data_IF_597826284065
#
_entry.id   IF_597826284065
#
_cell.length_a   1.000
_cell.length_b   1.000
_cell.length_c   1.000
_cell.angle_alpha   90.00
_cell.angle_beta   90.00
_cell.angle_gamma   90.00
#
_symmetry.space_group_name_H-M   'P 1'
#
loop_
_entity.id
_entity.type
_entity.pdbx_description
1 polymer ?
#
# COMPACT_ATOMS: atom_id res chain seq x y z
N UNK A 1 -4.98 -4.26 -38.78
CA UNK A 1 -4.78 -4.07 -37.20
C UNK A 1 -4.04 -5.51 -36.89
N UNK A 2 -3.04 -5.58 -35.63
CA UNK A 2 -2.73 -6.86 -35.41
C UNK A 2 -3.71 -7.83 -35.05
N UNK A 3 -4.55 -7.56 -34.59
CA UNK A 3 -5.88 -8.53 -34.00
C UNK A 3 -7.35 -8.62 -34.57
N UNK A 4 -7.72 -8.37 -35.68
CA UNK A 4 -8.69 -8.59 -36.58
C UNK A 4 -9.84 -7.88 -35.80
N UNK A 5 -9.89 -7.43 -34.36
CA UNK A 5 -11.54 -6.73 -33.70
C UNK A 5 -11.37 -7.92 -32.58
N UNK A 6 -10.74 -9.33 -33.08
CA UNK A 6 -11.30 -10.35 -31.18
C UNK A 6 -11.04 -10.07 -30.02
N UNK A 7 -10.68 -8.65 -29.71
CA UNK A 7 -11.11 -8.07 -28.68
C UNK A 7 -11.18 -6.87 -28.45
N UNK A 8 -12.48 -6.05 -27.36
CA UNK A 8 -12.70 -4.81 -27.23
C UNK A 8 -11.97 -3.74 -26.46
N UNK A 9 -10.35 -4.24 -25.91
CA UNK A 9 -10.17 -3.31 -25.24
C UNK A 9 -9.10 -4.14 -24.02
N UNK A 10 -8.36 -3.56 -23.07
CA UNK A 10 -7.38 -3.96 -22.39
C UNK A 10 -7.99 -4.88 -21.34
N UNK A 11 -9.25 -4.73 -21.19
CA UNK A 11 -9.86 -5.27 -19.68
C UNK A 11 -10.52 -6.31 -20.52
N UNK A 12 -11.36 -6.39 -21.74
CA UNK A 12 -11.52 -7.49 -22.12
C UNK A 12 -10.42 -8.98 -22.60
N UNK A 13 -9.26 -8.36 -22.82
CA UNK A 13 -8.19 -9.21 -23.08
C UNK A 13 -7.46 -9.80 -21.23
N UNK A 14 -7.55 -8.98 -20.36
CA UNK A 14 -7.23 -9.36 -19.09
C UNK A 14 -8.56 -10.61 -18.75
N UNK A 15 -9.65 -10.03 -18.67
CA UNK A 15 -10.36 -10.87 -18.53
C UNK A 15 -10.88 -12.20 -19.52
N UNK A 16 -10.03 -12.41 -20.79
CA UNK A 16 -9.99 -13.54 -21.49
C UNK A 16 -9.23 -14.51 -21.11
N UNK A 17 -7.80 -13.32 -20.46
CA UNK A 17 -6.94 -14.51 -19.96
C UNK A 17 -7.52 -15.16 -18.24
N UNK A 18 -7.68 -14.16 -17.54
CA UNK A 18 -8.50 -14.81 -16.48
C UNK A 18 -9.32 -16.47 -16.51
N UNK A 19 -10.30 -16.38 -17.61
CA UNK A 19 -11.10 -16.89 -18.41
C UNK A 19 -9.95 -18.36 -18.24
N UNK A 20 -9.26 -18.11 -18.93
CA UNK A 20 -8.53 -19.26 -19.61
C UNK A 20 -7.62 -20.62 -18.29
N UNK A 21 -7.26 -19.20 -17.76
CA UNK A 21 -6.66 -19.65 -16.59
C UNK A 21 -7.41 -20.45 -15.32
N UNK A 22 -8.83 -19.71 -15.19
CA UNK A 22 -9.09 -20.76 -14.11
C UNK A 22 -9.99 -21.85 -14.68
N UNK A 23 -9.61 -21.74 -16.22
CA UNK A 23 -10.47 -23.32 -16.65
C UNK A 23 -9.32 -24.40 -16.44
N UNK A 24 -7.72 -23.36 -16.90
CA UNK A 24 -6.85 -24.71 -16.65
C UNK A 24 -6.51 -25.15 -15.67
N UNK A 25 -6.55 -24.45 -14.33
CA UNK A 25 -6.70 -25.06 -13.11
C UNK A 25 -7.55 -25.79 -13.09
N UNK A 26 -8.99 -25.66 -12.97
CA UNK A 26 -9.82 -26.62 -12.63
C UNK A 26 -10.44 -27.71 -13.66
N UNK A 27 -9.98 -27.90 -14.62
CA UNK A 27 -9.80 -28.80 -15.96
C UNK A 27 -8.64 -30.09 -15.20
N UNK A 28 -8.97 -31.33 -15.57
CA UNK A 28 -8.41 -32.78 -15.08
C UNK A 28 -7.19 -32.18 -16.28
N UNK A 29 -5.70 -32.70 -15.87
CA UNK A 29 -4.64 -32.53 -16.90
C UNK A 29 -4.98 -33.97 -17.53
N UNK A 30 -4.48 -34.07 -18.90
CA UNK A 30 -4.50 -35.20 -19.57
C UNK A 30 -3.18 -36.39 -18.95
N UNK A 31 -2.07 -35.58 -18.33
CA UNK A 31 -1.34 -36.89 -17.96
C UNK A 31 -1.60 -37.00 -16.52
N UNK A 32 -2.68 -36.55 -15.53
CA UNK A 32 -2.33 -36.72 -13.73
C UNK A 32 -3.70 -37.19 -13.78
N UNK A 33 -4.86 -37.15 -14.40
CA UNK A 33 -6.18 -37.35 -14.30
C UNK A 33 -6.81 -35.98 -13.38
N UNK A 34 -5.89 -34.96 -12.75
CA UNK A 34 -6.61 -34.52 -11.74
C UNK A 34 -6.22 -33.10 -12.11
N UNK A 35 -6.92 -32.04 -11.61
CA UNK A 35 -7.12 -30.80 -11.79
C UNK A 35 -5.87 -30.16 -11.26
N UNK A 36 -4.63 -29.22 -11.43
CA UNK A 36 -3.52 -28.91 -11.50
C UNK A 36 -4.22 -28.03 -9.97
N UNK A 37 -4.86 -27.53 -9.51
CA UNK A 37 -4.82 -27.23 -8.32
C UNK A 37 -5.27 -27.88 -7.48
N UNK A 38 -5.69 -29.33 -7.46
CA UNK A 38 -6.12 -30.37 -6.53
C UNK A 38 -4.84 -30.77 -5.96
N UNK A 39 -3.80 -30.73 -7.23
CA UNK A 39 -2.09 -31.24 -6.75
C UNK A 39 -1.45 -30.23 -6.12
N UNK A 40 -1.46 -29.13 -6.36
CA UNK A 40 -0.98 -28.11 -5.47
C UNK A 40 -1.19 -28.20 -3.96
N UNK A 41 -2.94 -28.04 -3.91
CA UNK A 41 -3.42 -28.23 -2.50
C UNK A 41 -3.38 -28.97 -1.65
N UNK A 42 -3.40 -30.37 -2.28
CA UNK A 42 -3.08 -31.55 -1.43
C UNK A 42 -1.23 -31.71 -1.21
N UNK A 43 -0.81 -31.83 -2.01
CA UNK A 43 0.59 -32.40 -1.57
C UNK A 43 1.99 -31.38 -2.34
N UNK A 44 1.76 -30.78 -3.37
CA UNK A 44 2.77 -30.13 -4.05
C UNK A 44 2.97 -28.69 -2.53
N UNK A 45 2.10 -28.19 -2.68
CA UNK A 45 2.19 -26.68 -1.41
C UNK A 45 3.20 -27.54 -0.14
N UNK A 46 2.86 -28.52 0.21
CA UNK A 46 3.72 -29.37 1.02
C UNK A 46 5.35 -29.51 1.27
N UNK A 47 5.60 -29.83 0.20
CA UNK A 47 6.87 -29.95 -0.36
C UNK A 47 7.54 -28.84 -0.55
N UNK A 48 6.97 -27.25 -0.91
CA UNK A 48 7.65 -26.05 -1.41
C UNK A 48 8.60 -26.07 -0.02
N UNK A 49 9.90 -25.57 -0.23
CA UNK A 49 11.06 -25.07 0.28
C UNK A 49 10.52 -23.82 1.06
N UNK A 50 10.40 -23.39 1.85
CA UNK A 50 10.64 -22.47 2.42
C UNK A 50 10.98 -21.14 1.66
N UNK A 51 10.58 -20.16 2.01
CA UNK A 51 10.79 -18.28 0.57
C UNK A 51 11.73 -18.46 1.90
N UNK A 52 12.81 -18.09 0.58
CA UNK A 52 14.43 -18.00 0.98
C UNK A 52 14.62 -16.30 1.03
N UNK A 53 15.03 -15.78 0.50
CA UNK A 53 15.12 -14.22 0.69
C UNK A 53 14.07 -13.56 1.32
N UNK A 54 13.24 -13.25 1.78
CA UNK A 54 12.34 -12.42 1.89
C UNK A 54 12.27 -11.00 1.45
N UNK A 55 13.94 -10.30 1.60
CA UNK A 55 14.05 -9.01 1.02
C UNK A 55 14.23 -8.87 -0.02
N UNK A 56 13.85 -10.39 -0.92
CA UNK A 56 14.43 -10.24 -2.72
C UNK A 56 13.22 -10.26 -3.12
N UNK A 57 11.95 -11.15 -2.31
CA UNK A 57 10.46 -10.67 -2.92
C UNK A 57 10.03 -9.50 -2.60
N UNK A 58 10.24 -9.35 -1.16
CA UNK A 58 9.87 -7.62 -1.27
C UNK A 58 10.08 -6.48 -2.50
N UNK A 59 11.52 -6.60 -2.40
CA UNK A 59 11.72 -5.87 -3.72
C UNK A 59 11.28 -6.26 -5.45
N UNK A 60 10.49 -7.30 -5.47
CA UNK A 60 10.01 -7.73 -6.48
C UNK A 60 8.37 -7.24 -6.35
N UNK A 61 7.94 -7.17 -5.20
CA UNK A 61 6.36 -6.51 -4.89
C UNK A 61 6.81 -5.32 -5.01
N UNK A 62 7.90 -4.68 -4.86
CA UNK A 62 7.86 -3.50 -4.72
C UNK A 62 8.55 -2.57 -4.53
N UNK A 63 8.72 -1.15 -4.18
CA UNK A 63 10.13 -0.01 -3.96
C UNK A 63 10.25 -0.50 -2.47
N UNK A 64 11.40 -0.85 -2.04
CA UNK A 64 11.45 -0.74 -0.64
C UNK A 64 12.62 0.14 -0.14
N UNK A 65 11.97 0.96 0.74
CA UNK A 65 13.27 1.47 1.61
C UNK A 65 13.05 1.55 3.04
N UNK A 66 14.31 2.23 3.41
CA UNK A 66 13.81 2.37 5.11
C UNK A 66 14.87 3.71 5.31
N UNK A 67 13.82 4.22 5.92
CA UNK A 67 14.52 5.68 6.81
C UNK A 67 14.37 5.88 8.44
N UNK A 68 15.02 6.18 9.00
CA UNK A 68 14.64 6.87 10.12
C UNK A 68 13.87 7.47 10.49
N UNK A 69 12.26 7.66 11.52
CA UNK A 69 11.11 8.59 11.50
C UNK A 69 11.22 10.09 12.57
N UNK A 70 11.23 10.72 11.66
CA UNK A 70 12.01 11.91 12.10
C UNK A 70 10.91 12.54 13.26
N UNK A 71 10.99 13.36 13.93
CA UNK A 71 10.17 14.24 15.06
C UNK A 71 8.94 14.94 14.55
N UNK A 72 9.09 14.96 13.17
CA UNK A 72 7.76 15.58 12.14
C UNK A 72 6.88 14.14 12.22
N UNK A 73 7.30 13.08 12.23
CA UNK A 73 6.28 11.91 11.81
C UNK A 73 6.08 11.53 10.47
N UNK A 74 6.46 12.82 9.95
CA UNK A 74 6.27 12.35 8.34
C UNK A 74 7.47 11.82 7.86
N UNK A 75 7.25 10.94 6.87
CA UNK A 75 8.62 9.72 6.06
C UNK A 75 8.05 10.07 4.83
N UNK A 76 9.12 10.47 3.94
CA UNK A 76 9.20 10.99 2.53
C UNK A 76 9.05 9.30 1.61
N UNK A 77 8.13 8.98 0.74
CA UNK A 77 8.27 8.41 0.09
C UNK A 77 7.45 8.57 -0.98
N UNK A 78 7.45 8.09 -2.58
CA UNK A 78 6.82 8.25 -3.78
C UNK A 78 6.39 9.73 -3.47
N UNK A 79 7.93 10.56 -4.12
CA UNK A 79 8.12 11.97 -3.77
C UNK A 79 7.07 13.01 -2.75
N UNK A 80 5.94 12.17 -2.15
CA UNK A 80 5.20 12.70 -1.06
C UNK A 80 5.65 12.77 0.82
N UNK A 81 5.55 13.04 1.66
CA UNK A 81 5.31 12.92 2.90
C UNK A 81 4.34 12.21 3.74
N UNK A 82 4.42 11.24 4.29
CA UNK A 82 3.40 10.63 5.10
C UNK A 82 3.53 9.92 6.21
N UNK A 83 2.40 10.60 6.95
CA UNK A 83 2.25 10.29 8.79
C UNK A 83 2.43 8.54 9.31
N UNK A 84 3.33 8.82 9.96
CA UNK A 84 2.86 7.31 10.98
C UNK A 84 2.65 7.98 12.86
N UNK A 85 2.79 6.81 13.38
CA UNK A 85 2.41 6.91 14.85
C UNK A 85 3.90 7.65 15.32
N UNK A 86 3.11 8.64 16.79
CA UNK A 86 4.32 9.23 17.19
C UNK A 86 5.57 8.34 18.32
N UNK A 87 4.79 7.34 18.14
CA UNK A 87 5.75 6.15 19.05
C UNK A 87 6.42 5.68 18.36
N UNK A 88 6.87 6.16 16.75
CA UNK A 88 7.44 5.72 15.48
C UNK A 88 8.97 6.37 15.66
N UNK A 89 8.80 7.52 16.09
CA UNK A 89 9.97 8.77 16.29
C UNK A 89 11.23 8.46 16.43
N UNK A 90 12.12 8.79 15.68
CA UNK A 90 13.56 7.93 16.06
C UNK A 90 13.83 6.05 16.24
N UNK A 91 12.82 5.82 15.27
CA UNK A 91 12.65 4.24 15.46
C UNK A 91 13.31 4.40 13.59
N UNK A 92 13.55 3.06 13.25
CA UNK A 92 13.74 2.44 11.55
C UNK A 92 12.66 2.15 11.35
N UNK A 93 12.05 2.67 10.08
CA UNK A 93 10.32 2.35 9.64
C UNK A 93 11.63 1.87 8.32
N UNK A 94 10.94 0.38 7.97
CA UNK A 94 10.71 -0.12 6.71
C UNK A 94 9.20 0.80 5.74
N UNK A 95 9.71 1.31 4.29
CA UNK A 95 8.67 1.81 3.54
C UNK A 95 8.25 0.84 2.19
N UNK A 96 7.11 0.06 2.21
CA UNK A 96 7.46 -0.41 1.19
C UNK A 96 6.01 -0.08 0.00
N UNK A 97 6.54 0.41 -1.00
CA UNK A 97 5.51 1.03 -1.91
C UNK A 97 4.94 0.07 -3.01
N UNK A 98 3.99 -0.77 -2.85
CA UNK A 98 3.44 -1.41 -3.69
C UNK A 98 2.71 -1.04 -4.91
N UNK A 99 3.04 -1.87 -6.19
CA UNK A 99 2.30 -1.64 -7.57
C UNK A 99 0.83 -1.57 -7.31
N UNK A 100 0.20 -0.07 -7.83
CA UNK A 100 -1.17 -0.23 -7.29
C UNK A 100 -1.29 1.00 -6.41
N UNK A 101 -0.11 1.67 -5.85
CA UNK A 101 0.52 2.98 -4.89
C UNK A 101 -0.29 2.73 -3.69
N UNK A 102 -0.23 1.58 -3.14
CA UNK A 102 -0.33 1.56 -1.41
C UNK A 102 0.99 1.16 -0.68
N UNK A 103 1.09 2.03 -0.16
CA UNK A 103 2.46 2.24 0.70
C UNK A 103 2.65 1.86 1.90
N UNK A 104 2.97 0.88 2.31
CA UNK A 104 2.89 0.25 3.96
C UNK A 104 4.36 0.68 4.59
N UNK A 105 3.99 1.06 6.02
CA UNK A 105 4.95 1.71 6.73
C UNK A 105 5.01 0.60 7.82
N UNK A 106 6.29 -0.09 7.99
CA UNK A 106 6.26 -0.76 9.27
C UNK A 106 7.45 -0.06 9.93
N UNK A 107 7.58 -0.59 11.52
CA UNK A 107 8.26 -0.83 12.38
C UNK A 107 8.73 -1.94 13.16
N UNK A 108 9.63 -2.04 13.40
CA UNK A 108 10.10 -3.70 14.47
C UNK A 108 9.54 -4.81 13.52
N UNK A 109 9.24 -4.76 12.52
CA UNK A 109 8.49 -6.00 11.80
C UNK A 109 7.25 -5.89 12.32
N UNK A 110 6.41 -4.88 12.13
CA UNK A 110 4.72 -4.67 12.63
C UNK A 110 4.38 -3.47 11.64
N UNK A 111 3.24 -3.21 10.73
CA UNK A 111 2.57 -2.60 9.86
C UNK A 111 2.36 -1.39 11.17
N UNK A 112 2.47 -0.25 10.80
CA UNK A 112 2.12 1.24 12.05
C UNK A 112 1.37 1.67 11.23
N UNK A 113 1.27 1.97 9.67
CA UNK A 113 0.22 2.54 8.68
C UNK A 113 0.86 2.37 7.41
N UNK A 114 -0.71 2.60 6.27
CA UNK A 114 -0.90 2.18 5.36
C UNK A 114 -1.66 2.94 5.04
N UNK A 115 -0.86 3.80 3.45
CA UNK A 115 -1.36 4.88 2.76
C UNK A 115 -1.81 4.75 1.31
N UNK A 116 -2.91 5.26 0.82
CA UNK A 116 -2.84 5.01 -0.61
C UNK A 116 -2.21 6.35 -1.40
N UNK A 117 -1.06 5.90 -2.25
CA UNK A 117 -0.62 7.06 -2.97
C UNK A 117 -1.22 7.62 -4.23
N UNK A 118 -2.20 7.29 -4.60
CA UNK A 118 -3.05 7.28 -5.88
C UNK A 118 -4.07 8.36 -5.23
N UNK A 119 -4.39 8.44 -4.31
CA UNK A 119 -5.39 9.53 -3.89
C UNK A 119 -5.08 10.82 -3.07
N UNK A 120 -3.48 10.76 -2.61
CA UNK A 120 -3.15 12.36 -2.33
C UNK A 120 -2.61 13.08 -2.90
N UNK A 121 -2.95 14.41 -3.60
CA UNK A 121 -2.47 15.36 -4.23
C UNK A 121 -1.60 16.16 -3.69
N UNK A 122 -1.82 16.26 -1.88
CA UNK A 122 -0.72 17.45 -1.65
C UNK A 122 0.64 16.86 -0.68
N UNK A 123 1.63 17.79 -0.99
CA UNK A 123 2.88 17.66 -0.66
C UNK A 123 3.13 16.71 0.80
N UNK A 124 2.14 16.45 1.80
CA UNK A 124 2.12 15.96 3.04
C UNK A 124 0.84 15.09 3.50
N UNK A 125 0.74 14.15 3.48
CA UNK A 125 -0.52 13.39 4.13
C UNK A 125 -0.59 12.35 5.22
N UNK A 126 -1.74 12.93 6.07
CA UNK A 126 -2.28 12.92 7.37
C UNK A 126 -3.17 11.71 7.18
N UNK A 127 -3.00 10.81 8.37
CA UNK A 127 -3.64 10.14 8.99
C UNK A 127 -4.61 10.79 10.13
N UNK A 128 -6.22 11.07 10.65
CA UNK A 128 -6.36 11.45 11.57
C UNK A 128 -5.66 11.06 12.75
N UNK A 129 -6.12 9.91 13.41
CA UNK A 129 -5.11 9.51 14.30
C UNK A 129 -3.79 10.09 14.48
N UNK A 130 -2.81 10.15 13.75
CA UNK A 130 -1.49 10.44 13.32
C UNK A 130 -1.47 11.70 13.73
N UNK A 131 -2.59 12.72 13.27
CA UNK A 131 -2.66 14.22 13.40
C UNK A 131 -3.46 14.58 14.65
N UNK A 132 -3.88 13.25 15.12
CA UNK A 132 -4.38 13.74 16.77
C UNK A 132 -3.62 14.28 17.85
N UNK A 133 -2.39 12.70 17.68
CA UNK A 133 -1.12 12.50 18.37
C UNK A 133 0.04 13.89 17.61
N UNK A 134 0.34 14.41 17.12
CA UNK A 134 0.79 15.62 16.70
C UNK A 134 0.54 16.74 17.23
N UNK A 135 -1.22 16.99 17.46
CA UNK A 135 -1.67 17.99 18.16
C UNK A 135 -1.85 18.09 19.31
N UNK A 136 -1.85 16.89 20.02
CA UNK A 136 -2.23 16.04 21.40
C UNK A 136 -1.11 16.61 22.07
N UNK A 137 -0.94 18.06 23.23
CA UNK A 137 -0.08 18.21 24.25
C UNK A 137 0.12 20.06 23.90
N UNK A 138 -0.13 20.22 22.40
CA UNK A 138 -0.01 22.00 22.53
C UNK A 138 -1.19 22.93 23.04
N UNK A 139 -0.30 23.40 23.95
CA UNK A 139 -1.54 24.49 24.70
C UNK A 139 -2.22 24.99 24.28
N UNK A 140 -2.35 25.53 22.82
CA UNK A 140 -3.13 25.94 21.74
C UNK A 140 -4.98 25.55 21.89
N UNK A 141 -4.79 23.78 21.89
CA UNK A 141 -5.67 23.18 21.65
C UNK A 141 -6.06 22.66 23.36
N UNK A 142 -5.94 22.86 24.39
CA UNK A 142 -5.69 22.55 25.72
C UNK A 142 -7.27 22.23 26.45
N UNK A 143 -7.53 23.39 26.01
CA UNK A 143 -9.43 23.92 26.31
C UNK A 143 -10.50 23.45 25.15
N UNK A 144 -9.76 22.49 24.00
CA UNK A 144 -10.69 21.80 23.05
C UNK A 144 -10.89 20.46 23.12
N UNK A 145 -11.51 20.02 21.96
CA UNK A 145 -11.26 18.57 21.76
C UNK A 145 -10.70 18.62 20.80
N UNK A 146 -9.91 17.75 20.94
CA UNK A 146 -8.64 17.64 20.38
C UNK A 146 -8.70 17.17 18.58
N UNK A 147 -10.35 16.08 18.83
CA UNK A 147 -10.57 15.19 17.68
C UNK A 147 -11.44 16.04 16.85
N UNK A 148 -11.78 16.81 17.29
CA UNK A 148 -12.67 17.91 16.58
C UNK A 148 -12.08 19.01 16.08
N UNK A 149 -10.70 19.11 16.20
CA UNK A 149 -9.65 20.17 16.03
C UNK A 149 -8.96 19.55 15.29
N UNK A 150 -8.52 18.00 15.13
CA UNK A 150 -7.98 17.36 13.98
C UNK A 150 -8.69 17.47 12.36
N UNK A 151 -10.04 17.21 13.06
CA UNK A 151 -10.88 17.04 11.86
C UNK A 151 -11.22 18.50 11.06
N UNK A 152 -11.24 19.46 11.90
CA UNK A 152 -11.22 20.72 11.23
C UNK A 152 -9.79 21.09 10.64
N UNK A 153 -9.41 20.62 11.42
CA UNK A 153 -7.50 21.06 10.69
C UNK A 153 -7.21 20.51 9.42
N UNK A 154 -7.54 19.24 9.22
CA UNK A 154 -7.17 18.27 7.91
C UNK A 154 -8.01 18.51 7.45
N UNK A 155 -9.46 18.92 7.38
CA UNK A 155 -10.35 19.81 6.00
C UNK A 155 -9.87 20.65 5.83
N UNK A 156 -9.18 21.59 6.40
CA UNK A 156 -8.50 23.08 6.30
C UNK A 156 -7.43 22.99 5.61
N UNK A 157 -6.74 21.76 5.62
CA UNK A 157 -5.67 21.28 4.96
C UNK A 157 -5.74 20.50 3.53
N UNK A 158 -6.89 20.01 3.44
CA UNK A 158 -7.84 19.48 2.15
C UNK A 158 -8.03 20.40 0.99
N UNK A 159 -8.53 21.73 1.31
CA UNK A 159 -8.75 22.32 0.64
C UNK A 159 -7.99 23.90 -0.03
N UNK A 160 -6.42 23.62 1.45
CA UNK A 160 -5.34 24.19 0.84
C UNK A 160 -4.65 23.76 -0.06
N UNK A 161 -4.55 22.21 -0.10
CA UNK A 161 -3.69 21.32 -1.52
C UNK A 161 -4.20 21.17 -2.89
N UNK A 162 -5.30 21.44 -2.69
CA UNK A 162 -6.19 21.99 -4.27
C UNK A 162 -5.61 23.77 -4.59
N UNK A 163 -5.35 24.70 -4.15
CA UNK A 163 -5.13 26.00 -4.86
C UNK A 163 -3.99 26.31 -5.09
N UNK A 164 -1.96 24.95 -4.86
CA UNK A 164 -1.24 25.35 -5.26
C UNK A 164 -0.91 24.79 -6.41
N UNK A 165 -1.29 24.56 -7.84
CA UNK A 165 -1.00 23.70 -8.64
C UNK A 165 -1.10 24.91 -10.09
N UNK A 166 -0.64 26.00 -9.92
CA UNK A 166 -0.21 26.84 -10.89
C UNK A 166 0.74 27.94 -10.77
N UNK A 167 1.92 27.31 -10.61
CA UNK A 167 2.75 28.06 -10.62
C UNK A 167 4.01 27.60 -11.93
#
# INVERSE_FOLDING_TARGET
MAYEGDFDGEEDLIGTIDRIERRRDAEPNGTTGLPPMVLLVRDEKEALRPVGNLRHLEGMVGDVSHRTVPGTMLVRAAGREWSVPRRCIGRRAKLLLMPGGQLVAGVAGRVVATHDTTVADRPSSYQEGHYVEAIAGKGRYEDQDIEEAARANLALLDRLGTVGGDR
#
